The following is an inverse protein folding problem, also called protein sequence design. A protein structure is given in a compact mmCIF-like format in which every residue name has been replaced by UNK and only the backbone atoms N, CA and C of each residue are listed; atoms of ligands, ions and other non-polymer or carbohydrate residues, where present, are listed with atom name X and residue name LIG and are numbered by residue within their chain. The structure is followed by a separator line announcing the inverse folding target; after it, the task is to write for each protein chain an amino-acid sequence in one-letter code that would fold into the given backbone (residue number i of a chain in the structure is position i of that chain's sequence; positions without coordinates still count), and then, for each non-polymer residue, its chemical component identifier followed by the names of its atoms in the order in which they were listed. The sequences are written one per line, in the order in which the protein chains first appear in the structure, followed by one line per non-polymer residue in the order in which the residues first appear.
data_IF_565640935561
#
_entry.id   IF_565640935561
#
_cell.length_a   1.000
_cell.length_b   1.000
_cell.length_c   1.000
_cell.angle_alpha   90.00
_cell.angle_beta   90.00
_cell.angle_gamma   90.00
#
_symmetry.space_group_name_H-M   'P 1'
#
loop_
_entity.id
_entity.type
_entity.pdbx_description
1 polymer ?
#
# COMPACT_ATOMS: atom_id res chain seq x y z
N UNK A 1 -9.15 25.53 -2.65
CA UNK A 1 -8.17 25.19 -3.38
C UNK A 1 -7.49 24.28 -1.84
N UNK A 2 -7.72 22.76 -2.20
CA UNK A 2 -7.28 21.96 -1.07
C UNK A 2 -5.90 22.25 -0.69
N UNK A 3 -5.41 22.74 0.13
CA UNK A 3 -3.87 22.88 0.40
C UNK A 3 -3.53 21.61 1.39
N UNK A 4 -3.42 20.51 0.70
CA UNK A 4 -2.44 19.11 1.59
C UNK A 4 -1.71 19.44 1.69
N UNK A 5 -1.52 19.91 2.95
CA UNK A 5 -0.05 19.86 3.81
C UNK A 5 0.44 18.67 3.86
N UNK A 6 1.11 18.45 3.00
CA UNK A 6 2.22 17.18 3.20
C UNK A 6 2.98 17.19 4.55
N UNK A 7 2.78 16.31 5.05
CA UNK A 7 3.51 16.14 6.10
C UNK A 7 4.96 16.06 5.79
N UNK A 8 6.05 16.64 6.35
CA UNK A 8 7.60 16.30 6.25
C UNK A 8 7.64 15.27 5.71
N UNK A 9 8.22 14.96 3.98
CA UNK A 9 8.01 13.65 3.26
C UNK A 9 8.54 12.39 4.32
N UNK A 10 7.45 11.90 4.43
CA UNK A 10 7.33 10.26 5.18
C UNK A 10 7.96 9.43 4.24
N UNK A 11 8.96 9.15 3.73
CA UNK A 11 9.73 8.20 2.72
C UNK A 11 8.76 6.53 2.94
N UNK A 12 8.10 6.59 2.39
CA UNK A 12 7.74 5.06 1.97
C UNK A 12 8.87 3.92 1.94
N UNK A 13 8.23 2.75 2.39
CA UNK A 13 9.37 1.83 2.63
C UNK A 13 10.07 1.53 1.27
N UNK A 14 11.18 1.10 1.16
CA UNK A 14 11.70 0.81 0.01
C UNK A 14 11.20 -0.79 -0.47
N UNK A 15 10.87 -0.92 -2.07
CA UNK A 15 10.29 -1.78 -2.72
C UNK A 15 11.53 -3.18 -2.23
N UNK A 16 10.78 -4.25 -1.66
CA UNK A 16 11.47 -5.13 -1.33
C UNK A 16 12.28 -5.85 -3.08
N UNK A 17 13.82 -5.85 -2.67
CA UNK A 17 14.54 -6.23 -3.33
C UNK A 17 14.76 -7.89 -3.82
N UNK A 18 14.02 -8.89 -2.62
CA UNK A 18 13.89 -9.95 -2.99
C UNK A 18 12.49 -10.84 -2.06
N UNK A 19 12.03 -11.96 -2.33
CA UNK A 19 11.22 -12.33 -1.70
C UNK A 19 11.28 -13.25 -0.37
N UNK A 20 12.33 -12.71 0.20
CA UNK A 20 13.10 -12.91 1.72
C UNK A 20 12.99 -11.66 2.23
N UNK A 21 13.14 -10.27 1.31
CA UNK A 21 12.46 -9.12 2.25
C UNK A 21 11.52 -8.71 2.42
N UNK A 22 10.26 -9.06 1.68
CA UNK A 22 9.11 -9.35 1.81
C UNK A 22 8.72 -9.68 3.33
N UNK A 23 9.11 -10.65 3.77
CA UNK A 23 8.93 -10.62 5.23
C UNK A 23 7.93 -11.59 5.98
N UNK A 24 7.65 -12.57 4.90
CA UNK A 24 6.48 -13.36 4.83
C UNK A 24 6.81 -14.46 4.50
N UNK A 25 6.02 -15.72 5.27
CA UNK A 25 6.80 -17.37 4.41
C UNK A 25 6.70 -17.69 2.78
N UNK A 26 7.62 -18.23 2.32
CA UNK A 26 6.86 -17.96 0.85
C UNK A 26 6.25 -19.24 0.90
N UNK A 27 5.68 -20.15 1.31
CA UNK A 27 4.35 -20.83 0.97
C UNK A 27 2.87 -20.28 1.41
N UNK A 28 3.36 -18.69 1.86
CA UNK A 28 2.25 -18.01 1.83
C UNK A 28 1.90 -17.14 1.48
N UNK A 29 3.04 -16.82 0.76
CA UNK A 29 3.36 -15.85 -1.09
C UNK A 29 2.95 -16.85 -2.19
N UNK A 30 3.70 -18.10 -2.56
CA UNK A 30 3.07 -18.62 -3.24
C UNK A 30 1.38 -19.36 -2.83
N UNK A 31 0.92 -19.33 -1.89
CA UNK A 31 -0.53 -19.96 -2.09
C UNK A 31 -1.48 -18.35 -2.41
N UNK A 32 -1.52 -16.97 -1.72
CA UNK A 32 -1.58 -15.84 -2.16
C UNK A 32 -1.47 -15.63 -3.63
N UNK A 33 -0.59 -16.28 -4.35
CA UNK A 33 -0.42 -15.91 -6.01
C UNK A 33 -1.43 -16.61 -6.57
N UNK A 34 -1.11 -18.18 -6.17
CA UNK A 34 -2.43 -19.10 -7.38
C UNK A 34 -3.71 -18.89 -6.52
N UNK A 35 -4.19 -18.51 -5.35
CA UNK A 35 -5.20 -18.05 -4.95
C UNK A 35 -6.03 -16.95 -5.68
N UNK A 36 -5.03 -15.72 -5.84
CA UNK A 36 -5.40 -14.57 -6.81
C UNK A 36 -5.27 -14.90 -7.82
N UNK A 37 -4.61 -16.20 -8.78
CA UNK A 37 -4.76 -16.34 -10.45
C UNK A 37 -6.18 -17.28 -10.16
N UNK A 38 -6.04 -17.75 -9.18
CA UNK A 38 -7.33 -18.79 -9.14
C UNK A 38 -8.77 -17.65 -8.97
N UNK A 39 -9.06 -17.08 -8.67
CA UNK A 39 -10.11 -15.85 -7.87
C UNK A 39 -10.57 -15.14 -9.20
N UNK A 40 -9.43 -14.52 -9.77
CA UNK A 40 -9.21 -13.61 -10.59
C UNK A 40 -9.40 -13.83 -11.87
N UNK A 41 -9.20 -14.94 -12.51
CA UNK A 41 -9.18 -15.64 -13.55
C UNK A 41 -7.77 -14.29 -14.37
N UNK A 42 -6.42 -14.41 -13.97
CA UNK A 42 -5.30 -13.83 -14.10
C UNK A 42 -4.23 -14.91 -14.22
N UNK A 43 -3.31 -14.07 -15.38
CA UNK A 43 -2.48 -14.79 -16.71
C UNK A 43 -1.53 -14.42 -16.51
N UNK A 44 -1.25 -12.76 -16.50
CA UNK A 44 -0.35 -12.06 -17.06
C UNK A 44 0.44 -11.73 -15.75
N UNK A 45 1.87 -12.23 -15.39
CA UNK A 45 2.81 -11.64 -15.00
C UNK A 45 2.54 -9.91 -14.33
N UNK A 46 2.35 -8.93 -15.23
CA UNK A 46 2.22 -7.86 -15.14
C UNK A 46 1.04 -7.59 -14.23
N UNK A 47 0.07 -7.72 -14.78
CA UNK A 47 -1.34 -7.91 -13.74
C UNK A 47 -1.57 -8.13 -12.16
N UNK A 48 -0.58 -9.17 -12.48
CA UNK A 48 -0.57 -10.49 -11.09
C UNK A 48 0.72 -9.29 -10.39
N UNK A 49 1.55 -9.23 -10.44
CA UNK A 49 2.29 -8.09 -9.93
C UNK A 49 1.81 -6.95 -9.11
N UNK A 50 0.92 -5.76 -9.87
CA UNK A 50 -0.02 -5.42 -9.59
C UNK A 50 -0.75 -5.47 -8.47
N UNK A 51 -2.04 -6.61 -8.63
CA UNK A 51 -2.94 -7.36 -7.73
C UNK A 51 -2.24 -7.50 -6.37
N UNK A 52 -1.05 -8.09 -6.55
CA UNK A 52 -0.43 -8.95 -5.22
C UNK A 52 0.45 -7.98 -5.31
N UNK A 53 0.86 -6.65 -5.59
CA UNK A 53 1.49 -5.60 -4.99
C UNK A 53 2.57 -5.88 -4.88
N UNK A 54 3.15 -6.33 -5.66
CA UNK A 54 5.05 -7.00 -5.62
C UNK A 54 5.50 -6.53 -6.80
N UNK A 55 6.85 -6.20 -6.70
CA UNK A 55 7.27 -5.88 -8.30
C UNK A 55 7.66 -7.14 -8.68
N UNK A 56 7.42 -6.63 -10.55
CA UNK A 56 7.62 -7.21 -11.45
C UNK A 56 8.49 -8.87 -11.15
N UNK A 57 10.05 -8.30 -10.96
CA UNK A 57 10.79 -9.63 -10.97
C UNK A 57 10.61 -10.31 -10.05
N UNK A 58 10.07 -10.18 -8.43
CA UNK A 58 9.45 -10.70 -7.48
C UNK A 58 8.41 -11.70 -8.16
N UNK A 59 7.90 -11.04 -8.89
CA UNK A 59 6.30 -11.91 -9.68
C UNK A 59 6.69 -12.90 -10.03
N UNK A 60 7.34 -12.52 -10.97
CA UNK A 60 8.46 -13.75 -12.16
C UNK A 60 9.03 -14.85 -11.19
N UNK A 61 9.90 -14.55 -10.44
CA UNK A 61 10.41 -15.22 -9.66
C UNK A 61 9.85 -16.26 -8.61
N UNK A 62 8.51 -15.92 -8.37
CA UNK A 62 7.43 -16.79 -7.61
C UNK A 62 6.63 -17.22 -8.54
N UNK A 63 6.36 -17.17 -9.73
CA UNK A 63 5.87 -17.89 -10.93
C UNK A 63 6.52 -19.22 -11.19
N UNK A 64 8.00 -18.60 -11.43
CA UNK A 64 8.89 -19.73 -11.70
C UNK A 64 9.53 -21.01 -10.83
N UNK A 65 9.06 -20.19 -9.40
CA UNK A 65 9.54 -21.27 -8.41
C UNK A 65 8.05 -22.22 -8.15
N UNK A 66 6.57 -21.33 -8.71
CA UNK A 66 5.56 -22.34 -8.52
C UNK A 66 5.49 -23.61 -10.39
N UNK A 67 6.28 -23.27 -10.89
CA UNK A 67 6.11 -24.01 -12.20
C UNK A 67 7.50 -24.80 -11.75
N UNK A 68 8.81 -24.77 -11.32
CA UNK A 68 8.99 -25.78 -10.75
C UNK A 68 8.26 -27.03 -9.55
N UNK A 69 7.48 -26.60 -9.00
CA UNK A 69 6.39 -27.16 -8.43
C UNK A 69 5.22 -27.89 -9.15
N UNK A 70 5.51 -27.83 -10.41
CA UNK A 70 4.12 -28.23 -11.19
C UNK A 70 2.60 -27.51 -10.70
N UNK A 71 3.09 -25.93 -10.15
CA UNK A 71 1.68 -25.76 -10.19
C UNK A 71 0.65 -24.74 -11.24
N UNK A 72 2.14 -23.89 -11.54
CA UNK A 72 1.73 -23.41 -12.93
C UNK A 72 2.05 -23.93 -14.14
N UNK A 73 1.84 -23.56 -15.40
CA UNK A 73 2.39 -23.97 -16.51
C UNK A 73 2.69 -22.55 -17.42
N UNK A 74 3.26 -22.61 -18.60
CA UNK A 74 2.96 -21.47 -19.39
C UNK A 74 2.40 -21.42 -20.52
N UNK A 75 1.42 -21.01 -21.09
CA UNK A 75 0.16 -20.75 -22.08
C UNK A 75 1.19 -20.30 -23.30
N UNK A 76 2.32 -19.72 -23.69
CA UNK A 76 3.05 -19.25 -24.54
C UNK A 76 2.15 -17.84 -24.65
N UNK A 77 2.52 -17.20 -25.87
CA UNK A 77 1.52 -16.46 -26.66
C UNK A 77 0.04 -15.99 -27.34
N UNK A 78 -0.22 -17.32 -26.77
CA UNK A 78 -1.40 -18.07 -27.53
C UNK A 78 -2.36 -16.56 -27.62
N UNK A 79 -2.37 -15.57 -26.54
CA UNK A 79 -3.44 -14.61 -26.86
C UNK A 79 -3.09 -13.70 -27.93
N UNK A 80 -3.81 -13.49 -28.71
CA UNK A 80 -3.45 -12.56 -29.76
C UNK A 80 -3.67 -11.19 -29.03
N UNK A 81 -4.46 -10.68 -28.50
CA UNK A 81 -4.52 -9.74 -27.83
C UNK A 81 -4.13 -9.41 -26.03
N UNK A 82 -3.12 -10.47 -25.95
CA UNK A 82 -2.46 -10.45 -25.27
C UNK A 82 -1.11 -9.76 -25.61
N UNK A 83 0.07 -8.40 -25.41
CA UNK A 83 0.86 -8.37 -25.94
C UNK A 83 2.10 -9.07 -25.82
N UNK A 84 3.37 -8.67 -26.00
CA UNK A 84 4.59 -9.44 -26.13
C UNK A 84 5.14 -10.24 -24.90
N UNK A 85 3.88 -10.30 -23.52
CA UNK A 85 4.39 -10.72 -22.30
C UNK A 85 3.97 -12.46 -22.52
N UNK A 86 4.63 -13.46 -21.77
CA UNK A 86 3.85 -15.03 -22.05
C UNK A 86 2.46 -14.39 -20.99
N UNK A 87 1.86 -15.70 -20.71
CA UNK A 87 0.95 -16.28 -20.20
C UNK A 87 1.38 -16.89 -19.25
N UNK A 88 0.37 -17.33 -18.03
CA UNK A 88 0.80 -18.50 -17.44
C UNK A 88 -0.66 -18.77 -16.71
N UNK A 89 -0.97 -19.79 -16.55
CA UNK A 89 -2.41 -20.89 -16.32
C UNK A 89 -1.65 -21.70 -15.22
N UNK A 90 -2.83 -21.89 -13.71
CA UNK A 90 -2.86 -23.01 -13.02
C UNK A 90 -2.90 -24.11 -13.44
N UNK A 91 -2.40 -25.71 -13.42
CA UNK A 91 -1.99 -26.60 -13.53
C UNK A 91 -3.89 -27.27 -12.66
N UNK A 92 -4.13 -28.64 -12.74
CA UNK A 92 -4.75 -28.94 -11.52
C UNK A 92 -4.06 -29.29 -10.37
N UNK A 93 -3.11 -29.32 -10.37
CA UNK A 93 -2.33 -29.85 -8.90
C UNK A 93 -2.20 -28.08 -8.05
N UNK A 94 -1.87 -26.86 -9.14
CA UNK A 94 -2.16 -25.51 -9.08
C UNK A 94 -3.56 -25.22 -8.52
N UNK A 95 -4.30 -25.76 -8.91
CA UNK A 95 -5.82 -25.58 -8.88
C UNK A 95 -6.51 -26.41 -7.61
N UNK A 96 -5.73 -27.18 -7.02
CA UNK A 96 -6.25 -28.02 -5.97
C UNK A 96 -5.79 -27.39 -4.68
N UNK A 97 -4.58 -26.50 -4.94
CA UNK A 97 -3.67 -26.33 -4.39
C UNK A 97 -3.85 -24.69 -3.75
N UNK A 98 -4.93 -24.06 -4.51
CA UNK A 98 -5.63 -22.86 -4.74
C UNK A 98 -6.65 -23.07 -3.33
N UNK A 99 -7.50 -24.37 -3.77
CA UNK A 99 -9.07 -24.15 -3.26
C UNK A 99 -8.85 -25.05 -1.58
N UNK A 100 -7.32 -25.50 -1.84
CA UNK A 100 -6.67 -25.94 -0.23
C UNK A 100 -6.28 -25.00 0.89
N UNK A 101 -5.90 -24.11 0.27
CA UNK A 101 -5.45 -22.86 0.79
C UNK A 101 -6.55 -21.59 1.02
N UNK A 102 -7.42 -21.77 -0.35
CA UNK A 102 -8.74 -21.14 0.48
C UNK A 102 -9.39 -21.69 1.53
N UNK A 103 -9.59 -22.82 1.78
CA UNK A 103 -10.49 -23.27 2.99
C UNK A 103 -9.62 -22.67 4.21
N UNK A 104 -8.52 -22.15 4.14
CA UNK A 104 -7.98 -22.29 4.84
C UNK A 104 -8.29 -20.87 5.56
N UNK A 105 -8.01 -19.71 4.37
CA UNK A 105 -7.92 -18.17 4.29
C UNK A 105 -8.36 -18.04 3.03
N UNK A 106 -9.51 -17.48 3.24
CA UNK A 106 -10.29 -16.99 2.01
C UNK A 106 -9.22 -15.32 1.37
N UNK A 107 -8.52 -15.09 2.19
CA UNK A 107 -7.83 -13.76 1.63
C UNK A 107 -6.90 -14.38 0.72
N UNK A 108 -6.59 -13.41 -0.78
CA UNK A 108 -6.03 -12.81 -1.62
C UNK A 108 -6.20 -11.73 -2.55
N UNK A 109 -5.19 -11.43 -3.37
CA UNK A 109 -4.71 -10.17 -3.38
C UNK A 109 -3.43 -9.26 -3.11
N UNK A 110 -3.56 -8.46 -2.82
CA UNK A 110 -2.04 -7.75 -2.00
C UNK A 110 -1.24 -8.77 -1.20
N UNK A 111 -0.15 -8.44 -0.83
CA UNK A 111 0.54 -8.79 -0.36
C UNK A 111 1.03 -8.28 1.09
N UNK A 112 0.41 -9.63 2.25
CA UNK A 112 0.45 -8.55 3.54
C UNK A 112 1.87 -8.56 4.29
N UNK A 113 1.98 -7.28 4.82
CA UNK A 113 2.91 -6.84 5.18
C UNK A 113 2.96 -7.47 6.68
N UNK A 114 4.45 -7.62 7.28
CA UNK A 114 4.70 -7.55 9.13
C UNK A 114 4.65 -6.80 9.76
N UNK A 115 3.74 -7.59 10.64
CA UNK A 115 3.19 -6.35 11.75
C UNK A 115 4.09 -5.30 12.34
N UNK A 116 5.19 -6.04 12.47
CA UNK A 116 6.50 -4.67 13.08
C UNK A 116 7.00 -3.70 12.03
N UNK A 117 7.02 -4.28 10.72
CA UNK A 117 6.98 -3.32 9.26
C UNK A 117 6.38 -2.30 9.38
N UNK A 118 5.24 -2.77 9.69
CA UNK A 118 4.09 -1.64 9.36
C UNK A 118 4.23 -1.15 10.58
N UNK A 119 4.34 -1.29 12.13
CA UNK A 119 4.19 -0.67 13.30
C UNK A 119 5.23 0.56 13.00
N UNK A 120 6.41 0.27 12.31
CA UNK A 120 7.29 1.13 12.20
C UNK A 120 7.14 2.23 11.05
N UNK A 121 6.82 1.76 9.90
CA UNK A 121 6.20 2.98 9.14
C UNK A 121 5.01 4.07 9.88
N UNK A 122 4.14 3.17 10.37
CA UNK A 122 3.33 4.09 11.50
C UNK A 122 3.62 5.10 12.16
N UNK A 123 5.34 4.46 12.97
CA UNK A 123 5.85 6.02 13.73
C UNK A 123 6.56 7.16 13.56
N UNK A 124 6.73 6.54 11.84
CA UNK A 124 7.72 7.23 11.19
C UNK A 124 6.62 8.60 10.16
N UNK A 125 5.22 8.19 10.27
CA UNK A 125 3.92 9.06 10.04
C UNK A 125 3.51 9.83 10.73
N UNK A 126 4.29 9.23 12.05
CA UNK A 126 3.24 10.29 12.92
C UNK A 126 3.21 11.51 13.61
N UNK A 127 2.40 12.36 13.35
CA UNK A 127 2.12 13.80 13.56
C UNK A 127 2.94 14.18 15.02
N UNK A 128 2.80 13.62 15.98
CA UNK A 128 2.40 13.26 17.01
C UNK A 128 3.96 14.29 17.79
N UNK A 129 4.70 14.51 17.02
CA UNK A 129 6.60 14.68 17.10
C UNK A 129 6.56 16.27 16.56
N UNK A 130 5.68 16.28 15.46
CA UNK A 130 6.09 17.51 14.70
C UNK A 130 5.58 18.86 15.50
N UNK A 131 7.10 19.85 15.75
CA UNK A 131 7.30 21.00 16.39
C UNK A 131 7.10 21.96 15.29
N UNK A 132 5.94 22.76 15.75
CA UNK A 132 5.75 23.71 14.44
C UNK A 132 5.55 24.62 15.28
N UNK A 133 6.84 25.78 14.60
CA UNK A 133 6.91 27.19 15.13
C UNK A 133 5.80 27.88 14.80
N UNK A 134 5.92 29.33 15.86
CA UNK A 134 5.29 30.13 15.46
C UNK A 134 4.95 30.52 14.53
N UNK A 135 6.43 31.36 13.87
CA UNK A 135 6.21 31.13 12.03
C UNK A 135 5.79 30.64 11.02
N UNK A 136 5.97 29.42 11.38
CA UNK A 136 5.55 28.52 9.97
C UNK A 136 3.69 28.31 10.40
N UNK A 137 3.24 28.48 11.67
CA UNK A 137 1.78 28.56 12.03
C UNK A 137 1.82 30.02 11.20
N UNK A 138 2.15 30.69 11.13
CA UNK A 138 1.47 32.03 11.41
C UNK A 138 1.99 32.31 9.15
N UNK A 139 2.66 31.91 8.52
CA UNK A 139 2.68 31.63 7.37
C UNK A 139 1.77 30.66 6.80
N UNK A 140 1.14 29.65 8.10
CA UNK A 140 0.12 28.65 7.19
C UNK A 140 -1.19 29.22 6.81
N UNK A 141 -1.53 30.20 8.44
CA UNK A 141 -2.60 30.53 8.28
C UNK A 141 -2.79 32.07 7.88
N UNK A 142 -1.80 32.66 7.14
CA UNK A 142 -1.25 34.15 6.85
C UNK A 142 -2.36 34.58 5.42
N UNK A 143 -3.32 33.39 4.83
CA UNK A 143 -4.32 33.52 4.13
C UNK A 143 -5.98 33.74 4.87
N UNK A 144 -5.82 33.26 6.37
CA UNK A 144 -7.16 33.36 7.50
C UNK A 144 -6.83 34.71 8.07
N UNK A 145 -7.92 35.23 7.94
CA UNK A 145 -8.46 36.40 8.69
C UNK A 145 -9.01 36.04 10.44
N UNK A 146 -7.60 35.93 11.00
CA UNK A 146 -7.54 35.01 12.42
C UNK A 146 -7.25 36.69 13.48
N UNK A 147 -7.94 36.53 14.98
CA UNK A 147 -7.31 37.26 15.79
C UNK A 147 -6.25 36.43 16.77
N UNK A 148 -5.46 37.62 16.68
CA UNK A 148 -3.67 37.23 17.35
C UNK A 148 -3.73 36.38 18.34
N UNK A 149 -4.82 36.32 19.44
CA UNK A 149 -4.91 35.42 20.11
C UNK A 149 -5.29 33.44 19.92
N UNK A 150 -6.17 33.98 18.81
CA UNK A 150 -6.85 32.61 18.33
C UNK A 150 -5.27 32.02 17.93
N UNK A 151 -4.43 32.50 17.18
CA UNK A 151 -3.27 31.98 16.89
C UNK A 151 -2.44 31.20 17.95
N UNK A 152 -2.37 32.19 19.15
CA UNK A 152 -1.48 31.48 20.23
C UNK A 152 -2.02 30.30 20.71
N UNK A 153 -3.61 30.20 21.05
CA UNK A 153 -4.16 29.15 21.38
C UNK A 153 -4.23 28.00 20.20
N UNK A 154 -3.73 28.41 18.59
CA UNK A 154 -3.96 27.18 18.09
C UNK A 154 -2.64 26.56 17.86
N UNK A 155 -1.67 27.51 18.67
CA UNK A 155 0.07 26.75 18.82
C UNK A 155 0.02 25.35 19.49
N UNK A 156 -0.46 25.67 20.81
CA UNK A 156 -0.43 24.44 21.28
C UNK A 156 -0.98 23.02 20.86
N UNK A 157 -2.36 23.41 20.01
CA UNK A 157 -3.94 22.37 19.67
C UNK A 157 -3.07 21.59 18.40
N UNK A 158 -2.16 22.55 17.33
CA UNK A 158 -1.66 22.03 16.74
C UNK A 158 -0.95 21.09 17.09
N UNK A 159 0.35 21.49 17.91
CA UNK A 159 1.16 20.97 18.51
C UNK A 159 1.13 19.39 18.77
N UNK A 160 0.11 19.28 19.43
CA UNK A 160 -0.64 18.08 20.60
C UNK A 160 -1.11 16.91 19.33
N UNK A 161 -0.88 17.24 18.24
CA UNK A 161 -1.04 15.81 16.65
C UNK A 161 -2.47 15.74 17.22
N UNK A 162 -3.36 16.40 17.98
CA UNK A 162 -5.32 16.04 18.02
C UNK A 162 -5.60 17.01 17.03
N UNK A 163 -7.06 15.94 16.86
CA UNK A 163 -8.55 16.62 15.80
C UNK A 163 -8.51 18.42 16.48
N UNK A 164 -8.06 19.45 16.03
CA UNK A 164 -9.34 20.80 15.87
C UNK A 164 -10.33 21.03 15.73
N UNK A 165 -11.61 21.42 16.43
CA UNK A 165 -13.00 22.15 15.95
C UNK A 165 -12.67 23.35 15.59
N UNK A 166 -12.50 24.16 14.68
CA UNK A 166 -12.79 25.64 14.33
C UNK A 166 -14.52 25.73 14.19
N UNK A 167 -14.98 26.87 14.69
CA UNK A 167 -15.84 27.29 14.44
C UNK A 167 -16.16 28.70 15.03
N UNK A 168 -17.58 29.70 14.28
CA UNK A 168 -17.52 30.80 14.01
C UNK A 168 -18.26 31.12 12.97
N UNK A 169 -19.10 32.83 13.15
CA UNK A 169 -19.63 33.20 11.62
C UNK A 169 -18.71 32.90 9.91
N UNK A 170 -19.37 32.80 9.40
CA UNK A 170 -19.05 32.88 7.91
C UNK A 170 -18.19 33.50 7.47
N UNK A 171 -17.45 33.05 6.70
CA UNK A 171 -15.85 34.47 6.47
C UNK A 171 -14.63 33.93 7.04
N UNK A 172 -14.86 33.67 8.17
CA UNK A 172 -13.48 33.21 8.98
C UNK A 172 -12.65 31.84 8.24
N UNK A 173 -12.48 31.29 7.29
CA UNK A 173 -11.54 30.22 6.79
C UNK A 173 -12.17 29.27 7.29
N UNK A 174 -12.66 28.57 8.19
CA UNK A 174 -12.99 27.57 8.41
C UNK A 174 -13.25 26.12 7.57
N UNK A 175 -13.24 26.40 6.45
CA UNK A 175 -13.16 25.73 4.80
C UNK A 175 -11.98 25.83 4.22
N UNK A 176 -11.41 26.96 3.98
CA UNK A 176 -9.92 27.61 3.09
C UNK A 176 -8.79 26.76 3.43
#
# INVERSE_FOLDING_TARGET
MNVQVSPPGVIPPAPPKSLVEVGIPMVMMRDILLKTMFRMNLDLVSVLARVICLPVPLTQELIDLSRSQRLLEATGTLHATSGNEMGYQLTDAGKSRAMDALTQSEYYGAMPVPLAAYGEQMKRQSVRNMKITRTELTKGMGHLILPTDLIDNLGPAVTSGRSILMYGPPGNGKSS
#
